data_IF_030483780998
#
_entry.id   IF_030483780998
#
_cell.length_a   1.000
_cell.length_b   1.000
_cell.length_c   1.000
_cell.angle_alpha   90.00
_cell.angle_beta   90.00
_cell.angle_gamma   90.00
#
_symmetry.space_group_name_H-M   'P 1'
#
loop_
_entity.id
_entity.type
_entity.pdbx_description
1 polymer ?
#
# COMPACT_ATOMS: atom_id res chain seq x y z
N UNK A 1 24.13 -72.88 -1.95
CA UNK A 1 22.79 -73.16 -1.18
C UNK A 1 21.60 -72.44 -2.13
N UNK A 2 21.20 -73.30 -3.11
CA UNK A 2 20.34 -74.32 -2.96
C UNK A 2 19.03 -74.33 -2.18
N UNK A 3 17.62 -74.56 -3.35
CA UNK A 3 17.14 -75.42 -3.77
C UNK A 3 15.80 -74.52 -4.57
N UNK A 4 15.67 -74.98 -5.78
CA UNK A 4 14.40 -74.80 -6.80
C UNK A 4 13.47 -75.90 -6.55
N UNK A 5 12.00 -75.22 -6.78
CA UNK A 5 11.55 -77.18 -7.13
C UNK A 5 10.07 -76.54 -7.88
N UNK A 6 9.98 -76.58 -9.16
CA UNK A 6 9.21 -77.27 -10.26
C UNK A 6 8.87 -78.08 -9.70
N UNK A 7 7.51 -78.50 -10.32
CA UNK A 7 6.91 -79.73 -10.89
C UNK A 7 6.55 -79.90 -11.68
N UNK A 8 6.89 -80.78 -12.90
CA UNK A 8 6.48 -81.03 -14.08
C UNK A 8 5.63 -82.53 -14.00
N UNK A 9 5.06 -82.55 -14.96
CA UNK A 9 4.28 -83.90 -15.30
C UNK A 9 3.22 -84.32 -15.28
N UNK A 10 2.23 -83.92 -16.48
CA UNK A 10 2.05 -84.66 -18.24
C UNK A 10 1.25 -86.30 -18.03
N UNK A 11 -0.03 -85.84 -18.90
CA UNK A 11 -0.26 -86.88 -19.46
C UNK A 11 -1.73 -86.80 -19.43
N UNK A 12 -2.59 -86.42 -20.64
CA UNK A 12 -2.89 -87.20 -21.93
C UNK A 12 -3.95 -88.34 -22.01
N UNK A 13 -5.37 -87.56 -22.47
CA UNK A 13 -5.12 -87.93 -23.81
C UNK A 13 -6.79 -87.89 -24.25
N UNK A 14 -6.85 -87.53 -25.54
CA UNK A 14 -8.15 -88.47 -26.61
C UNK A 14 -9.61 -86.94 -26.68
N UNK A 15 -9.69 -86.21 -27.49
CA UNK A 15 -11.21 -86.17 -28.46
C UNK A 15 -11.76 -85.59 -27.69
N UNK A 16 -12.07 -84.25 -28.46
CA UNK A 16 -13.11 -84.35 -29.65
C UNK A 16 -14.46 -85.14 -29.00
N UNK A 17 -15.27 -84.75 -28.08
CA UNK A 17 -17.05 -84.77 -28.14
C UNK A 17 -17.47 -83.11 -27.20
N UNK A 18 -18.12 -82.80 -27.58
CA UNK A 18 -19.27 -81.48 -27.26
C UNK A 18 -18.64 -79.86 -27.83
N UNK A 19 -18.38 -79.86 -29.02
CA UNK A 19 -19.31 -79.27 -29.77
C UNK A 19 -20.49 -79.19 -29.77
N UNK A 20 -21.53 -78.59 -28.87
CA UNK A 20 -22.85 -78.85 -29.05
C UNK A 20 -23.17 -78.34 -27.77
N UNK A 21 -24.02 -77.30 -27.43
CA UNK A 21 -24.89 -76.99 -26.22
C UNK A 21 -24.15 -76.03 -25.00
N UNK A 22 -23.42 -75.10 -25.47
CA UNK A 22 -23.20 -73.82 -24.36
C UNK A 22 -23.55 -72.51 -25.64
N UNK A 23 -24.14 -72.54 -26.47
CA UNK A 23 -24.86 -71.09 -27.13
C UNK A 23 -25.78 -70.85 -26.98
N UNK A 24 -26.48 -70.64 -25.60
CA UNK A 24 -27.59 -69.98 -25.25
C UNK A 24 -27.98 -69.29 -24.06
N UNK A 25 -27.46 -69.90 -23.05
CA UNK A 25 -27.36 -69.45 -21.67
C UNK A 25 -26.65 -67.88 -20.88
N UNK A 26 -25.62 -68.11 -21.60
CA UNK A 26 -24.71 -66.62 -21.37
C UNK A 26 -24.91 -65.61 -22.35
N UNK A 27 -25.99 -65.12 -22.95
CA UNK A 27 -26.51 -63.86 -23.72
C UNK A 27 -27.06 -63.03 -23.22
N UNK A 28 -28.31 -63.52 -22.24
CA UNK A 28 -29.47 -62.58 -21.50
C UNK A 28 -28.89 -61.85 -20.41
N UNK A 29 -27.41 -62.55 -19.86
CA UNK A 29 -27.05 -61.71 -18.52
C UNK A 29 -26.13 -60.49 -18.82
N UNK A 30 -25.59 -60.75 -19.96
CA UNK A 30 -24.36 -59.78 -19.93
C UNK A 30 -25.23 -58.37 -20.48
N UNK A 31 -26.21 -58.23 -21.22
CA UNK A 31 -26.97 -56.54 -21.25
C UNK A 31 -27.52 -55.97 -20.54
N UNK A 32 -27.71 -56.51 -19.19
CA UNK A 32 -28.28 -55.94 -17.85
C UNK A 32 -27.23 -55.63 -17.11
N UNK A 33 -26.27 -56.00 -16.81
CA UNK A 33 -25.34 -55.24 -16.46
C UNK A 33 -24.14 -54.39 -16.79
N UNK A 34 -24.30 -54.43 -18.31
CA UNK A 34 -23.59 -53.32 -19.13
C UNK A 34 -24.43 -51.85 -19.23
N UNK A 35 -25.85 -52.40 -19.17
CA UNK A 35 -26.65 -50.89 -18.84
C UNK A 35 -26.65 -50.59 -17.35
N UNK A 36 -26.52 -51.59 -16.48
CA UNK A 36 -26.23 -51.08 -14.92
C UNK A 36 -24.82 -50.31 -15.05
N UNK A 37 -23.79 -50.63 -15.09
CA UNK A 37 -22.65 -50.13 -15.19
C UNK A 37 -22.81 -48.95 -15.65
N UNK A 38 -23.25 -48.42 -17.07
CA UNK A 38 -23.47 -47.37 -17.87
C UNK A 38 -23.82 -46.32 -17.47
N UNK A 39 -25.65 -46.90 -16.78
CA UNK A 39 -26.66 -46.15 -15.77
C UNK A 39 -25.60 -45.25 -14.47
N UNK A 40 -24.21 -46.43 -13.86
CA UNK A 40 -24.25 -46.01 -12.95
C UNK A 40 -22.81 -45.01 -13.28
N UNK A 41 -21.99 -45.12 -13.88
CA UNK A 41 -21.15 -44.07 -15.07
C UNK A 41 -21.32 -42.98 -15.12
N UNK A 42 -22.78 -42.34 -15.58
CA UNK A 42 -23.27 -41.67 -16.34
C UNK A 42 -23.86 -40.67 -14.97
N UNK A 43 -24.30 -41.14 -13.76
CA UNK A 43 -24.51 -40.78 -12.82
C UNK A 43 -23.74 -40.36 -11.91
N UNK A 44 -22.55 -41.16 -11.71
CA UNK A 44 -20.99 -40.61 -10.90
C UNK A 44 -20.73 -39.44 -12.23
N UNK A 45 -20.83 -39.22 -13.10
CA UNK A 45 -20.10 -38.67 -13.78
C UNK A 45 -21.53 -36.57 -13.41
N UNK A 46 -22.87 -37.10 -13.64
CA UNK A 46 -23.60 -36.12 -13.48
C UNK A 46 -23.42 -35.56 -11.95
N UNK A 47 -22.97 -36.38 -10.93
CA UNK A 47 -22.68 -36.10 -9.37
C UNK A 47 -21.53 -35.49 -9.09
N UNK A 48 -20.19 -35.57 -10.00
CA UNK A 48 -19.02 -35.17 -10.01
C UNK A 48 -19.09 -33.47 -10.99
N UNK A 49 -19.76 -33.69 -11.89
CA UNK A 49 -20.19 -32.00 -12.61
C UNK A 49 -21.32 -31.69 -11.87
N UNK A 50 -22.31 -32.24 -10.86
CA UNK A 50 -23.02 -31.41 -9.89
C UNK A 50 -21.77 -30.54 -8.81
N UNK A 51 -21.39 -31.54 -8.41
CA UNK A 51 -20.45 -31.44 -7.13
C UNK A 51 -19.34 -30.25 -6.88
N UNK A 52 -19.26 -30.34 -8.65
CA UNK A 52 -18.10 -29.28 -9.54
C UNK A 52 -18.45 -27.60 -9.49
N UNK A 53 -19.71 -27.75 -10.22
CA UNK A 53 -20.69 -26.69 -10.56
C UNK A 53 -20.93 -25.76 -9.35
N UNK A 54 -21.16 -26.80 -7.90
CA UNK A 54 -22.03 -26.06 -6.72
C UNK A 54 -20.36 -25.94 -6.20
N UNK A 55 -19.04 -26.70 -5.94
CA UNK A 55 -18.27 -26.00 -5.68
C UNK A 55 -17.88 -24.45 -6.01
N UNK A 56 -17.73 -24.41 -7.47
CA UNK A 56 -17.43 -23.27 -8.41
C UNK A 56 -18.67 -22.03 -7.92
N UNK A 57 -19.89 -22.52 -7.89
CA UNK A 57 -20.50 -21.79 -6.97
C UNK A 57 -20.71 -21.06 -6.12
N UNK A 58 -20.67 -21.91 -4.92
CA UNK A 58 -19.89 -21.39 -3.29
C UNK A 58 -18.62 -20.87 -3.50
N UNK A 59 -17.40 -21.20 -4.27
CA UNK A 59 -16.79 -20.28 -4.51
C UNK A 59 -16.62 -18.87 -5.14
N UNK A 60 -17.22 -18.78 -6.09
CA UNK A 60 -17.92 -17.75 -6.74
C UNK A 60 -18.03 -16.75 -5.57
N UNK A 61 -19.02 -17.47 -4.57
CA UNK A 61 -19.94 -16.69 -3.99
C UNK A 61 -19.36 -15.55 -2.28
N UNK A 62 -18.45 -16.85 -1.97
CA UNK A 62 -17.70 -16.01 -0.95
C UNK A 62 -16.31 -15.33 -1.50
N UNK A 63 -15.76 -15.34 -2.98
CA UNK A 63 -15.28 -14.58 -3.46
C UNK A 63 -15.93 -13.05 -3.90
N UNK A 64 -16.86 -12.94 -3.80
CA UNK A 64 -18.36 -11.83 -4.57
C UNK A 64 -18.27 -11.23 -3.03
N UNK A 65 -18.47 -11.85 -1.58
CA UNK A 65 -18.57 -11.37 -0.37
C UNK A 65 -17.46 -10.89 0.09
N UNK A 66 -16.24 -11.54 -0.02
CA UNK A 66 -14.72 -11.24 0.21
C UNK A 66 -14.64 -9.53 -0.35
N UNK A 67 -14.94 -9.71 -2.08
CA UNK A 67 -14.26 -8.40 -2.39
C UNK A 67 -15.09 -7.53 -2.16
N UNK A 68 -16.20 -7.44 -1.96
CA UNK A 68 -17.46 -6.42 -1.38
C UNK A 68 -17.09 -5.86 -0.33
N UNK A 69 -16.62 -7.21 1.08
CA UNK A 69 -15.71 -6.07 2.22
C UNK A 69 -14.96 -5.95 1.84
N UNK A 70 -13.92 -6.31 1.20
CA UNK A 70 -13.03 -5.81 0.55
C UNK A 70 -12.87 -4.23 0.02
N UNK A 71 -13.78 -3.89 -0.55
CA UNK A 71 -14.15 -2.68 -0.83
C UNK A 71 -14.48 -1.79 -0.20
N UNK A 72 -15.22 -2.16 1.27
CA UNK A 72 -15.46 -1.18 2.49
C UNK A 72 -14.57 -0.83 3.05
N UNK A 73 -13.34 -1.70 3.02
CA UNK A 73 -12.09 -1.29 4.26
C UNK A 73 -10.55 -0.74 3.42
N UNK A 74 -10.49 -1.47 1.89
CA UNK A 74 -9.61 -0.77 1.08
C UNK A 74 -9.66 1.40 0.92
N UNK A 75 -8.54 1.44 0.43
CA UNK A 75 -8.99 2.97 -0.35
C UNK A 75 -8.39 3.63 0.34
N UNK A 76 -9.98 4.62 0.29
CA UNK A 76 -9.97 6.13 1.11
C UNK A 76 -10.90 5.69 2.78
N UNK A 77 -11.42 4.52 2.49
CA UNK A 77 -12.90 4.05 3.45
C UNK A 77 -13.91 5.52 2.60
N UNK A 78 -14.35 6.17 2.00
CA UNK A 78 -15.37 6.55 1.31
C UNK A 78 -17.06 6.56 2.10
N UNK A 79 -17.19 5.52 1.58
CA UNK A 79 -18.38 4.86 2.43
C UNK A 79 -18.62 5.30 4.19
N UNK A 80 -17.79 4.68 4.47
CA UNK A 80 -17.47 5.12 6.18
C UNK A 80 -17.24 6.45 6.48
N UNK A 81 -16.63 7.34 5.23
CA UNK A 81 -16.50 9.11 6.00
C UNK A 81 -17.27 9.43 5.13
N UNK A 82 -18.19 8.80 4.66
CA UNK A 82 -19.87 9.46 4.79
C UNK A 82 -20.80 9.48 5.71
N UNK A 83 -20.64 8.12 6.64
CA UNK A 83 -21.60 7.77 7.47
C UNK A 83 -20.83 8.51 8.54
N UNK A 84 -19.84 8.79 8.76
CA UNK A 84 -18.83 9.23 9.82
C UNK A 84 -19.82 11.16 9.83
N UNK A 85 -19.99 11.04 8.71
CA UNK A 85 -20.29 12.79 9.12
C UNK A 85 -21.84 13.23 9.89
N UNK A 86 -22.44 12.05 9.72
CA UNK A 86 -23.69 12.12 10.63
C UNK A 86 -23.78 11.74 12.12
N UNK A 87 -22.38 11.69 12.39
CA UNK A 87 -22.21 11.23 13.86
C UNK A 87 -22.10 12.47 14.62
N UNK A 88 -21.41 12.12 16.28
CA UNK A 88 -21.20 13.24 16.95
C UNK A 88 -19.60 13.73 17.33
N UNK A 89 -19.27 14.87 17.25
CA UNK A 89 -18.06 15.52 17.08
C UNK A 89 -16.91 14.74 16.93
N UNK A 90 -16.76 14.39 18.34
CA UNK A 90 -15.64 13.76 19.52
C UNK A 90 -15.59 12.17 18.36
N UNK A 91 -16.27 11.75 17.81
CA UNK A 91 -16.08 10.50 16.54
C UNK A 91 -15.43 11.17 15.49
N UNK A 92 -16.32 12.17 15.32
CA UNK A 92 -15.83 12.76 13.88
C UNK A 92 -14.35 13.31 14.15
N UNK A 93 -13.44 13.78 15.12
CA UNK A 93 -12.15 13.99 15.94
C UNK A 93 -11.34 13.04 15.98
N UNK A 94 -12.11 12.25 16.46
CA UNK A 94 -11.11 10.18 15.99
C UNK A 94 -11.00 10.10 15.36
N UNK A 95 -12.16 9.72 14.38
CA UNK A 95 -12.15 9.67 12.55
C UNK A 95 -10.88 10.12 12.59
N UNK A 96 -10.88 11.71 12.42
CA UNK A 96 -9.67 12.75 11.28
C UNK A 96 -8.36 12.19 12.38
N UNK A 97 -7.97 11.87 13.13
CA UNK A 97 -6.59 11.52 14.02
C UNK A 97 -6.31 10.41 13.73
N UNK A 98 -7.07 9.37 13.61
CA UNK A 98 -6.72 8.13 12.79
C UNK A 98 -6.35 8.49 11.26
N UNK A 99 -6.96 8.97 10.50
CA UNK A 99 -6.79 9.47 9.44
C UNK A 99 -5.56 10.46 9.28
N UNK A 100 -5.29 11.41 10.46
CA UNK A 100 -4.03 12.07 10.32
C UNK A 100 -2.57 10.86 10.57
N UNK A 101 -3.21 9.99 11.27
CA UNK A 101 -1.88 9.13 11.45
C UNK A 101 -1.58 8.37 10.13
N UNK A 102 -2.10 7.86 9.87
CA UNK A 102 -2.05 7.00 8.33
C UNK A 102 -1.57 8.62 7.30
N UNK A 103 -1.88 9.42 6.99
CA UNK A 103 -1.29 10.76 6.49
C UNK A 103 -0.08 10.88 6.15
N UNK A 104 0.67 10.56 6.77
CA UNK A 104 2.37 10.64 7.30
C UNK A 104 2.96 9.85 5.80
N UNK A 105 1.80 8.87 5.33
CA UNK A 105 2.50 7.62 4.11
C UNK A 105 1.67 8.13 3.38
N UNK A 106 0.56 9.39 2.92
CA UNK A 106 -0.04 9.41 2.30
C UNK A 106 -1.57 8.37 1.91
N UNK A 107 -1.79 7.96 3.31
CA UNK A 107 -3.14 7.15 3.28
C UNK A 107 -4.13 7.60 4.06
N UNK A 108 -5.33 7.96 3.53
CA UNK A 108 -6.65 8.25 3.53
C UNK A 108 -7.79 7.24 4.42
N UNK A 109 -6.77 6.53 5.53
CA UNK A 109 -7.63 5.43 5.84
C UNK A 109 -7.71 5.39 7.18
N UNK A 110 -8.87 5.47 7.95
CA UNK A 110 -8.81 5.08 9.57
C UNK A 110 -8.20 3.92 10.16
N UNK A 111 -8.67 2.71 9.33
CA UNK A 111 -8.31 1.40 10.05
C UNK A 111 -6.82 1.11 9.89
N UNK A 112 -6.10 1.54 8.46
CA UNK A 112 -4.66 1.96 8.49
C UNK A 112 -4.02 3.08 9.50
N UNK A 113 -4.61 3.70 9.89
CA UNK A 113 -4.25 4.69 11.12
C UNK A 113 -4.14 4.29 12.27
N UNK A 114 -5.62 3.62 12.60
CA UNK A 114 -5.43 2.28 14.27
C UNK A 114 -4.37 1.61 14.01
N UNK A 115 -4.35 0.80 12.73
CA UNK A 115 -3.01 -0.43 12.93
C UNK A 115 -1.67 0.41 13.01
N UNK A 116 -1.58 1.99 12.33
CA UNK A 116 -0.43 2.30 12.76
C UNK A 116 0.26 2.82 14.37
N UNK A 117 -1.42 3.31 14.99
CA UNK A 117 -1.42 3.23 16.54
C UNK A 117 -1.10 2.37 17.23
N UNK A 118 -1.78 0.90 16.72
CA UNK A 118 -1.01 -0.34 17.22
C UNK A 118 0.46 -0.27 16.77
N UNK A 119 0.79 -0.44 15.58
CA UNK A 119 2.69 -0.65 15.55
C UNK A 119 3.47 0.69 16.49
N UNK A 120 2.87 1.84 16.81
CA UNK A 120 3.38 2.93 17.29
C UNK A 120 3.69 2.44 19.29
N UNK A 121 2.17 1.95 19.76
CA UNK A 121 2.34 1.35 21.20
C UNK A 121 3.07 0.08 20.92
N UNK A 122 3.49 -0.55 20.10
CA UNK A 122 4.23 -1.49 20.17
C UNK A 122 5.78 -1.00 20.52
N UNK A 123 6.07 0.03 19.79
CA UNK A 123 7.32 0.53 19.22
C UNK A 123 7.65 1.05 20.90
N UNK A 124 6.77 2.13 21.13
CA UNK A 124 7.18 2.36 22.93
C UNK A 124 5.14 3.51 22.88
N UNK A 125 5.31 3.01 24.39
CA UNK A 125 3.78 3.60 24.33
C UNK A 125 3.91 5.16 25.10
N UNK A 126 5.11 6.16 25.11
CA UNK A 126 5.06 7.17 25.26
C UNK A 126 5.52 8.33 23.95
N UNK A 127 5.97 7.72 22.76
CA UNK A 127 6.14 7.87 21.44
C UNK A 127 4.79 7.91 21.15
N UNK A 128 3.87 7.04 20.90
CA UNK A 128 2.53 6.67 20.61
C UNK A 128 1.68 7.89 21.45
N UNK A 129 2.26 8.34 22.47
CA UNK A 129 0.74 8.95 23.10
C UNK A 129 1.12 10.42 22.52
N UNK A 130 2.86 10.91 22.36
CA UNK A 130 3.09 12.34 22.21
C UNK A 130 2.70 12.22 21.01
N UNK A 131 2.27 11.06 19.85
CA UNK A 131 1.83 11.61 18.47
C UNK A 131 0.60 11.48 18.12
N UNK A 132 -0.13 10.70 19.46
CA UNK A 132 -1.64 11.17 19.51
C UNK A 132 -1.80 12.28 19.91
N UNK A 133 -1.32 13.08 21.31
CA UNK A 133 -1.52 14.37 21.60
C UNK A 133 -1.00 15.33 19.99
N UNK A 134 -0.59 15.35 19.67
CA UNK A 134 0.60 15.75 18.68
C UNK A 134 -0.87 16.29 17.81
N UNK A 135 -1.15 15.06 16.83
CA UNK A 135 -2.45 15.22 15.49
C UNK A 135 -3.44 15.31 16.13
N UNK A 136 -3.99 15.48 17.49
CA UNK A 136 -5.30 15.59 18.42
C UNK A 136 -4.88 17.05 18.24
N UNK A 137 -4.02 18.09 18.67
CA UNK A 137 -3.86 19.16 18.73
C UNK A 137 -3.78 20.06 17.59
N UNK A 138 -3.02 19.17 16.97
CA UNK A 138 -2.88 20.08 15.35
C UNK A 138 -4.59 20.33 14.85
N UNK A 139 -5.08 18.72 15.00
CA UNK A 139 -6.55 18.84 14.26
C UNK A 139 -7.17 19.90 15.07
N UNK A 140 -7.51 19.83 15.98
CA UNK A 140 -8.09 21.17 17.00
C UNK A 140 -7.90 22.39 16.61
N UNK A 141 -6.49 22.74 16.24
CA UNK A 141 -6.10 23.94 15.84
C UNK A 141 -6.43 24.33 14.00
N UNK A 142 -6.59 22.98 13.65
CA UNK A 142 -6.90 22.99 12.29
C UNK A 142 -8.51 23.95 12.37
N UNK A 143 -9.34 23.74 13.48
CA UNK A 143 -10.35 23.48 13.90
C UNK A 143 -10.78 24.84 14.02
N UNK A 144 -10.09 25.55 15.16
CA UNK A 144 -10.01 26.90 15.98
C UNK A 144 -9.47 27.90 14.22
N UNK A 145 -8.73 27.31 13.72
CA UNK A 145 -8.34 27.99 12.63
C UNK A 145 -9.69 28.40 11.71
N UNK A 146 -10.23 27.57 11.67
CA UNK A 146 -11.16 27.40 10.59
C UNK A 146 -11.13 27.13 9.02
N UNK A 147 -9.54 26.05 8.96
CA UNK A 147 -9.35 25.24 7.99
C UNK A 147 -10.55 25.21 7.42
N UNK A 148 -10.08 24.51 5.88
CA UNK A 148 -10.95 23.48 5.10
C UNK A 148 -11.33 22.34 6.02
N UNK A 149 -12.45 22.01 6.14
CA UNK A 149 -13.55 20.86 6.52
C UNK A 149 -13.00 19.39 6.26
N UNK A 150 -13.08 19.94 4.76
CA UNK A 150 -12.87 18.23 3.50
C UNK A 150 -11.10 17.59 4.07
N UNK A 151 -10.42 18.65 3.84
CA UNK A 151 -9.20 18.83 4.04
C UNK A 151 -8.69 18.10 5.76
N UNK A 152 -9.19 18.55 7.03
CA UNK A 152 -9.44 18.33 8.19
C UNK A 152 -10.28 16.97 8.08
N UNK A 153 -11.51 16.84 7.68
CA UNK A 153 -11.81 15.31 7.40
C UNK A 153 -10.80 14.05 7.10
N UNK A 154 -10.03 14.42 6.25
CA UNK A 154 -8.94 13.93 5.09
C UNK A 154 -7.89 13.50 6.21
N UNK A 155 -7.84 14.07 7.15
CA UNK A 155 -6.77 14.57 8.06
C UNK A 155 -5.16 14.92 7.79
N UNK A 156 -5.71 15.66 6.51
CA UNK A 156 -4.02 16.69 6.02
C UNK A 156 -3.42 17.73 6.90
N UNK A 157 -4.67 17.72 7.95
CA UNK A 157 -3.87 18.87 9.23
C UNK A 157 -3.45 18.24 10.05
N UNK A 158 -3.37 16.81 10.80
CA UNK A 158 -3.38 15.92 11.36
C UNK A 158 -1.77 15.42 11.35
N UNK A 159 -1.40 15.37 10.28
CA UNK A 159 0.19 14.08 10.09
C UNK A 159 0.88 14.65 10.33
N UNK A 160 1.10 15.90 10.20
CA UNK A 160 2.28 16.92 10.44
C UNK A 160 2.44 16.72 12.16
N UNK A 161 1.32 17.02 13.08
CA UNK A 161 1.62 17.14 14.41
C UNK A 161 1.48 15.87 14.88
N UNK A 162 1.68 14.42 14.13
CA UNK A 162 1.82 13.14 14.61
C UNK A 162 3.24 13.21 14.72
N UNK A 163 3.84 13.75 13.64
CA UNK A 163 5.55 13.31 13.65
C UNK A 163 5.84 14.62 14.57
N UNK A 164 5.81 15.59 14.50
CA UNK A 164 6.19 16.73 15.76
C UNK A 164 6.19 16.38 16.97
N UNK A 165 4.97 15.43 17.89
CA UNK A 165 4.68 14.39 18.69
C UNK A 165 5.63 13.62 19.00
N UNK A 166 6.21 12.57 17.84
CA UNK A 166 6.49 11.47 17.97
C UNK A 166 8.38 11.82 18.26
N UNK A 167 8.61 12.65 17.06
CA UNK A 167 10.08 13.25 16.83
C UNK A 167 10.78 14.15 18.23
N UNK A 168 9.86 15.02 18.89
CA UNK A 168 10.24 15.53 19.73
C UNK A 168 10.28 14.09 21.52
N UNK A 169 9.49 13.56 21.52
CA UNK A 169 9.58 12.70 22.30
C UNK A 169 11.27 11.56 21.84
N UNK A 170 11.28 11.19 20.95
CA UNK A 170 12.46 10.27 20.04
C UNK A 170 13.54 10.93 20.36
N UNK A 171 13.81 12.71 20.15
CA UNK A 171 14.88 13.46 20.23
C UNK A 171 15.43 14.40 21.78
N UNK A 172 14.06 13.85 22.67
CA UNK A 172 14.32 14.36 23.97
C UNK A 172 15.11 13.53 24.68
N UNK A 173 15.98 14.23 25.38
CA UNK A 173 17.28 13.11 27.04
C UNK A 173 16.27 13.11 27.86
N UNK A 174 15.45 13.87 28.25
CA UNK A 174 14.69 13.60 29.80
C UNK A 174 14.18 12.38 30.12
N UNK A 175 14.12 11.52 28.48
CA UNK A 175 13.65 9.75 28.50
C UNK A 175 11.69 10.16 28.67
N UNK A 176 11.62 8.72 28.52
CA UNK A 176 9.96 8.09 28.58
C UNK A 176 9.64 8.83 29.85
N UNK A 177 7.83 9.29 29.59
CA UNK A 177 7.28 9.96 30.51
C UNK A 177 7.68 11.39 31.40
N UNK A 178 8.54 11.85 30.66
CA UNK A 178 8.71 13.11 30.99
C UNK A 178 7.51 14.02 30.30
N UNK A 179 6.66 14.03 31.32
CA UNK A 179 4.99 14.65 31.40
C UNK A 179 5.18 16.41 30.83
N UNK A 180 6.21 17.14 31.16
CA UNK A 180 6.49 18.54 30.95
C UNK A 180 6.53 18.92 29.30
N UNK A 181 7.14 17.39 28.53
CA UNK A 181 7.29 17.33 27.19
C UNK A 181 5.93 17.52 26.38
N UNK A 182 4.69 17.06 27.30
CA UNK A 182 3.76 17.74 26.69
C UNK A 182 3.40 19.05 25.66
N UNK A 183 3.46 20.02 27.14
CA UNK A 183 3.58 21.53 26.94
C UNK A 183 4.03 21.70 25.27
N UNK A 184 5.50 21.53 25.56
CA UNK A 184 6.27 22.24 24.05
C UNK A 184 5.02 21.30 22.68
N UNK A 185 5.00 19.97 23.16
CA UNK A 185 4.76 19.16 21.90
C UNK A 185 3.50 20.10 21.59
N UNK A 186 2.51 20.31 22.58
CA UNK A 186 1.20 20.75 21.82
C UNK A 186 1.38 21.69 21.19
N UNK A 187 1.73 22.73 21.90
CA UNK A 187 1.97 24.70 21.10
C UNK A 187 3.01 23.90 20.19
N UNK A 188 3.63 23.33 19.58
CA UNK A 188 4.30 22.93 18.00
C UNK A 188 3.13 22.45 17.48
N UNK A 189 2.70 21.21 18.19
CA UNK A 189 1.65 21.04 17.28
C UNK A 189 0.43 21.59 16.29
N UNK A 190 -0.04 22.47 17.71
CA UNK A 190 -0.97 23.80 17.65
C UNK A 190 -0.42 24.59 16.45
N UNK A 191 1.25 24.86 16.23
CA UNK A 191 1.48 25.95 14.77
C UNK A 191 1.41 24.80 13.62
N UNK A 192 1.16 23.64 13.72
CA UNK A 192 1.33 22.64 12.25
C UNK A 192 0.17 23.21 11.17
N UNK A 193 -1.07 23.97 11.64
CA UNK A 193 -2.00 24.07 10.65
C UNK A 193 -1.42 25.64 9.87
N UNK A 194 -0.77 26.49 10.88
CA UNK A 194 -0.69 27.95 10.82
C UNK A 194 0.90 27.64 9.52
N UNK A 195 2.03 26.72 9.78
CA UNK A 195 3.02 26.66 8.83
C UNK A 195 1.97 25.95 7.50
N UNK A 196 1.35 24.81 7.79
CA UNK A 196 0.59 24.34 6.64
C UNK A 196 0.19 25.43 5.94
N UNK A 197 -0.92 26.12 6.54
CA UNK A 197 -1.75 27.40 5.42
C UNK A 197 -0.43 28.12 4.82
N UNK A 198 0.45 28.43 5.60
CA UNK A 198 1.56 29.31 5.08
C UNK A 198 2.04 28.84 3.72
N UNK A 199 2.98 27.59 4.18
CA UNK A 199 3.41 26.82 2.91
C UNK A 199 2.40 26.68 1.17
N UNK A 200 1.30 26.64 1.76
CA UNK A 200 0.14 25.82 1.16
C UNK A 200 -0.23 27.56 0.20
N UNK A 201 0.14 28.36 0.50
CA UNK A 201 -0.07 29.61 -0.31
C UNK A 201 0.91 30.15 -0.71
N UNK A 202 1.86 29.53 -1.24
CA UNK A 202 3.12 29.44 -1.89
C UNK A 202 3.52 28.29 -2.97
N UNK A 203 2.88 27.31 -2.42
CA UNK A 203 2.89 25.73 -3.18
C UNK A 203 1.80 26.12 -3.79
N UNK A 204 0.73 26.56 -4.02
CA UNK A 204 -0.62 26.14 -4.65
C UNK A 204 -0.09 27.20 -5.65
N UNK A 205 0.58 27.75 -6.03
CA UNK A 205 1.28 28.35 -7.75
C UNK A 205 1.41 27.93 -8.17
N UNK A 206 1.93 26.35 -8.07
CA UNK A 206 2.37 25.45 -8.67
C UNK A 206 2.09 24.08 -8.97
N UNK A 207 0.85 23.83 -7.95
CA UNK A 207 -0.29 22.56 -7.28
C UNK A 207 0.84 21.73 -6.98
N UNK A 208 1.72 22.14 -5.80
CA UNK A 208 2.33 21.43 -5.44
C UNK A 208 1.69 21.25 -3.88
N UNK A 209 1.89 20.03 -3.10
CA UNK A 209 1.76 20.01 -2.01
C UNK A 209 2.80 20.28 -0.64
N UNK A 210 2.37 20.28 0.54
CA UNK A 210 3.25 21.06 1.34
C UNK A 210 3.71 19.63 2.02
N UNK A 211 3.60 18.66 1.81
CA UNK A 211 4.41 17.43 2.33
C UNK A 211 4.53 17.44 3.98
N UNK A 212 5.24 17.11 4.15
CA UNK A 212 6.04 16.98 5.83
C UNK A 212 7.23 18.34 6.05
N UNK A 213 6.96 19.20 5.50
CA UNK A 213 7.49 20.73 5.57
C UNK A 213 7.65 21.19 6.64
N UNK A 214 6.33 21.35 7.60
CA UNK A 214 5.72 22.14 8.97
C UNK A 214 5.99 21.02 9.61
N UNK A 215 5.80 20.08 9.67
CA UNK A 215 6.93 18.92 10.80
C UNK A 215 8.57 19.37 10.83
N UNK A 216 9.42 19.52 9.39
CA UNK A 216 10.27 19.39 9.81
C UNK A 216 11.01 20.79 10.42
N UNK A 217 10.43 21.94 9.78
CA UNK A 217 10.34 23.34 10.09
C UNK A 217 10.05 23.17 11.61
N UNK A 218 9.22 22.78 12.17
CA UNK A 218 9.05 22.90 13.41
C UNK A 218 9.92 21.97 14.83
N UNK A 219 10.29 20.66 14.38
CA UNK A 219 10.85 19.75 14.76
C UNK A 219 12.34 20.28 14.76
N UNK A 220 12.75 20.45 13.80
CA UNK A 220 13.65 21.37 14.08
C UNK A 220 14.30 22.60 14.63
N UNK A 221 12.83 23.83 14.66
CA UNK A 221 13.49 25.20 15.37
C UNK A 221 13.01 24.76 16.90
N UNK A 222 12.48 23.87 17.22
CA UNK A 222 12.08 23.44 18.53
C UNK A 222 13.66 22.56 19.29
N UNK A 223 14.53 22.27 18.41
CA UNK A 223 15.66 21.36 18.78
C UNK A 223 16.82 22.18 18.89
N UNK A 224 16.46 23.17 18.26
CA UNK A 224 17.51 24.01 17.57
C UNK A 224 17.34 25.61 19.00
N UNK A 225 16.23 26.14 19.44
CA UNK A 225 15.67 26.64 20.56
C UNK A 225 16.30 25.95 21.69
N UNK A 226 15.66 24.69 21.92
CA UNK A 226 16.26 23.96 23.53
C UNK A 226 17.18 23.50 23.02
N UNK A 227 17.98 22.49 22.34
CA UNK A 227 19.20 22.38 22.85
C UNK A 227 19.72 21.12 23.20
N UNK A 228 20.36 20.65 23.53
CA UNK A 228 21.51 19.30 24.59
C UNK A 228 21.30 20.33 26.10
N UNK A 229 21.56 21.41 26.28
CA UNK A 229 22.01 22.25 27.35
C UNK A 229 21.05 23.10 28.01
N UNK A 230 19.47 22.51 27.28
CA UNK A 230 18.86 23.05 28.05
C UNK A 230 18.24 22.63 29.50
N UNK A 231 17.88 23.26 30.40
CA UNK A 231 17.91 22.79 31.63
C UNK A 231 16.32 21.86 32.10
N UNK A 232 15.29 22.26 30.68
CA UNK A 232 13.97 21.78 30.77
C UNK A 232 13.58 20.93 30.47
N UNK A 233 14.25 20.92 28.66
CA UNK A 233 13.73 20.56 27.29
C UNK A 233 15.02 19.89 27.18
N UNK A 234 16.13 19.11 27.38
CA UNK A 234 17.17 19.05 27.14
C UNK A 234 16.94 18.02 25.76
N UNK A 235 18.04 18.20 24.87
CA UNK A 235 17.90 17.61 23.57
C UNK A 235 18.98 16.58 23.68
N UNK A 236 18.60 15.04 22.32
CA UNK A 236 19.79 14.29 22.49
C UNK A 236 20.71 15.03 21.61
N UNK A 237 21.95 14.28 22.09
CA UNK A 237 23.05 15.45 21.31
C UNK A 237 23.68 14.88 20.16
N UNK A 238 23.82 15.00 19.17
CA UNK A 238 24.13 15.50 17.88
C UNK A 238 25.43 15.77 17.65
N UNK A 239 26.14 14.92 17.26
CA UNK A 239 27.53 14.95 16.77
C UNK A 239 27.99 15.30 15.43
N UNK A 240 28.55 15.74 14.67
CA UNK A 240 29.53 15.86 13.31
C UNK A 240 30.34 14.76 13.69
N UNK A 241 30.61 13.61 12.33
CA UNK A 241 31.47 12.80 12.35
C UNK A 241 32.79 13.39 12.29
N UNK A 242 33.93 12.80 13.16
CA UNK A 242 34.95 13.70 12.85
C UNK A 242 35.93 12.44 12.17
N UNK A 243 35.65 11.48 11.96
CA UNK A 243 36.49 10.38 11.80
C UNK A 243 35.80 9.65 10.12
N UNK A 244 36.28 9.02 9.66
CA UNK A 244 35.63 7.79 8.47
C UNK A 244 35.19 6.84 8.93
N UNK A 245 34.32 6.23 8.85
CA UNK A 245 33.86 4.74 9.69
C UNK A 245 34.88 3.73 9.00
N UNK A 246 35.16 2.88 10.16
CA UNK A 246 36.22 1.46 9.64
C UNK A 246 34.82 0.44 9.34
N UNK A 247 35.00 0.39 8.04
CA UNK A 247 33.91 -0.78 7.43
C UNK A 247 34.91 -2.24 6.93
N UNK A 248 34.37 -3.27 7.70
CA UNK A 248 35.14 -4.32 7.58
C UNK A 248 33.71 -5.01 6.65
N UNK A 249 34.02 -5.19 5.16
CA UNK A 249 33.14 -5.70 4.25
C UNK A 249 32.39 -7.42 4.87
N UNK A 250 33.00 -8.05 5.57
CA UNK A 250 33.29 -9.52 5.62
C UNK A 250 32.39 -9.43 7.01
N UNK A 251 31.99 -8.36 7.81
CA UNK A 251 31.42 -8.40 8.86
C UNK A 251 29.57 -7.85 8.59
N UNK A 252 29.04 -7.76 7.14
CA UNK A 252 28.15 -7.58 6.59
C UNK A 252 26.58 -8.47 6.73
N UNK A 253 25.88 -8.50 8.02
CA UNK A 253 25.29 -9.49 8.22
C UNK A 253 23.68 -8.68 7.26
N UNK A 254 23.89 -9.94 6.28
CA UNK A 254 22.60 -10.32 5.23
C UNK A 254 21.42 -10.67 5.85
N UNK A 255 21.08 -11.03 7.08
CA UNK A 255 19.92 -10.83 7.99
C UNK A 255 19.12 -9.42 8.44
N UNK A 256 20.16 -8.90 9.00
CA UNK A 256 19.99 -6.99 9.46
C UNK A 256 20.02 -6.39 8.17
N UNK A 257 20.68 -6.59 7.06
CA UNK A 257 20.23 -6.10 6.19
C UNK A 257 19.30 -5.94 5.64
N UNK A 258 18.22 -7.36 5.29
CA UNK A 258 16.91 -7.47 5.34
C UNK A 258 16.13 -6.84 6.17
N UNK A 259 16.66 -7.20 7.35
CA UNK A 259 15.59 -6.35 8.06
C UNK A 259 15.46 -4.59 8.44
N UNK A 260 16.73 -4.22 7.96
CA UNK A 260 16.82 -3.09 7.19
C UNK A 260 15.33 -2.76 6.77
N UNK A 261 14.58 -3.22 5.90
CA UNK A 261 13.70 -2.71 4.43
C UNK A 261 12.28 -2.72 5.94
N UNK A 262 11.72 -3.66 6.47
CA UNK A 262 10.83 -3.39 7.07
C UNK A 262 10.93 -1.82 8.57
N UNK A 263 12.10 -2.11 8.92
CA UNK A 263 12.76 -1.04 9.74
C UNK A 263 12.92 0.31 9.08
N UNK A 264 13.25 0.26 7.89
CA UNK A 264 13.40 1.81 7.20
C UNK A 264 11.84 2.34 6.73
N UNK A 265 10.60 0.93 7.15
CA UNK A 265 9.27 1.88 6.78
C UNK A 265 9.32 2.01 8.14
N UNK A 266 9.49 1.72 9.40
CA UNK A 266 8.94 2.42 10.40
C UNK A 266 9.56 3.54 11.14
N UNK A 267 11.02 3.73 10.65
CA UNK A 267 11.52 5.04 10.57
C UNK A 267 10.98 5.97 10.25
N UNK A 268 9.80 6.15 9.13
CA UNK A 268 9.05 6.95 8.70
C UNK A 268 8.51 7.58 10.25
N UNK A 269 8.17 7.32 10.96
CA UNK A 269 7.63 7.68 12.29
C UNK A 269 8.30 7.76 13.18
N UNK A 270 10.14 7.24 12.94
CA UNK A 270 10.91 7.29 13.83
C UNK A 270 10.97 5.95 15.03
N UNK A 271 10.38 4.84 14.28
CA UNK A 271 10.37 3.56 14.66
C UNK A 271 11.51 2.72 14.29
N UNK A 272 12.03 1.79 15.45
CA UNK A 272 13.60 1.11 15.11
C UNK A 272 12.92 -0.47 15.02
N UNK A 273 11.98 -0.70 15.50
CA UNK A 273 11.77 -2.33 15.93
C UNK A 273 11.14 -2.72 14.63
N UNK A 274 11.91 -4.09 13.74
CA UNK A 274 10.94 -4.08 12.90
C UNK A 274 10.16 -4.99 12.54
N UNK A 275 8.89 -5.22 13.88
CA UNK A 275 7.65 -5.31 13.83
C UNK A 275 6.64 -4.69 13.56
N UNK A 276 7.45 -3.35 13.86
CA UNK A 276 6.33 -1.93 14.27
C UNK A 276 6.48 -1.84 12.60
N UNK A 277 7.74 -1.78 12.02
CA UNK A 277 7.82 -1.48 10.38
C UNK A 277 6.94 -2.68 9.63
N UNK A 278 6.92 -3.85 10.11
CA UNK A 278 5.80 -4.54 9.40
C UNK A 278 4.32 -4.94 10.29
N UNK A 279 3.45 -4.54 10.82
CA UNK A 279 2.51 -3.71 11.05
C UNK A 279 2.36 -2.61 10.29
N UNK A 280 3.33 -1.43 9.79
CA UNK A 280 2.90 -0.60 8.66
C UNK A 280 3.03 -1.26 7.62
N UNK A 281 3.86 -2.00 7.01
CA UNK A 281 3.73 -2.49 5.80
C UNK A 281 1.92 -2.90 5.22
N UNK A 282 0.92 -3.77 7.00
CA UNK A 282 -0.11 -4.52 6.75
C UNK A 282 -0.84 -3.43 6.73
N UNK A 283 -0.70 -2.21 7.48
CA UNK A 283 -1.56 -1.22 7.55
C UNK A 283 -1.86 -0.34 5.79
N UNK A 284 -0.46 -0.25 5.23
CA UNK A 284 -0.44 0.44 3.55
C UNK A 284 -1.35 -0.76 2.53
N UNK A 285 -0.83 -1.42 2.80
CA UNK A 285 -1.22 -3.25 2.05
C UNK A 285 -3.07 -3.16 1.86
N UNK A 286 -3.09 -2.72 3.53
CA UNK A 286 -5.00 -2.59 3.34
C UNK A 286 -5.61 -1.61 2.47
N UNK A 287 -5.24 -0.26 2.52
CA UNK A 287 -5.43 1.04 2.11
C UNK A 287 -5.03 0.62 0.38
N UNK A 288 -3.92 -0.07 0.12
CA UNK A 288 -3.62 0.39 -1.29
C UNK A 288 -1.99 -0.97 -1.66
N UNK A 289 -2.20 -1.78 -2.20
CA UNK A 289 -1.50 -2.72 -2.81
C UNK A 289 -0.02 -2.02 -3.07
N UNK A 290 -0.60 -0.90 -3.74
CA UNK A 290 0.00 -0.21 -5.23
C UNK A 290 1.73 1.22 -4.15
N UNK A 291 0.99 1.59 -2.86
CA UNK A 291 1.44 2.37 -1.80
C UNK A 291 2.26 1.13 -1.45
N UNK A 292 1.69 0.22 -0.73
CA UNK A 292 3.08 -0.93 -0.13
C UNK A 292 3.80 -1.28 -1.07
N UNK A 293 3.73 -1.76 -1.86
CA UNK A 293 4.65 -2.10 -2.65
C UNK A 293 5.94 -1.05 -2.89
N UNK A 294 5.80 -0.04 -3.47
CA UNK A 294 6.63 1.08 -3.12
C UNK A 294 7.32 1.52 -2.00
N UNK A 295 6.46 1.74 -0.83
CA UNK A 295 7.19 1.28 0.19
C UNK A 295 8.62 0.48 0.66
N UNK A 296 8.06 -0.83 0.07
CA UNK A 296 8.90 -1.69 0.28
C UNK A 296 10.20 -1.50 -0.65
N UNK A 297 10.07 -1.07 -1.95
CA UNK A 297 10.58 -0.75 -3.17
C UNK A 297 11.38 0.41 -2.45
N UNK A 298 11.29 1.81 -2.36
CA UNK A 298 11.87 2.76 -1.51
C UNK A 298 12.60 2.66 -0.22
N UNK A 299 12.22 1.78 1.04
CA UNK A 299 13.11 1.11 1.48
C UNK A 299 14.28 0.34 1.34
N UNK A 300 14.27 -0.35 0.23
CA UNK A 300 15.01 -1.12 0.00
C UNK A 300 15.98 -0.58 -0.53
N UNK A 301 16.06 0.47 -2.04
CA UNK A 301 16.03 1.62 -2.65
C UNK A 301 17.25 2.64 -1.41
N UNK A 302 16.51 2.96 -0.65
CA UNK A 302 17.69 3.37 0.76
C UNK A 302 18.70 2.70 1.28
N UNK A 303 18.57 1.48 1.17
CA UNK A 303 19.40 0.61 2.22
C UNK A 303 20.59 0.21 0.62
N UNK A 304 20.34 -0.05 -0.38
CA UNK A 304 21.34 -0.35 -1.29
C UNK A 304 21.98 0.80 -1.20
N UNK A 305 21.41 2.18 -1.39
CA UNK A 305 22.08 3.27 -1.87
C UNK A 305 22.91 3.75 -0.57
N UNK A 306 23.07 3.29 1.12
CA UNK A 306 23.68 3.42 1.51
C UNK A 306 25.07 2.86 2.17
N UNK A 307 24.80 1.41 0.95
CA UNK A 307 25.65 0.20 0.91
C UNK A 307 26.95 0.55 -0.41
N UNK A 308 26.26 1.48 -1.25
CA UNK A 308 26.99 2.16 -2.28
C UNK A 308 27.41 3.38 -1.50
N UNK A 309 27.57 4.16 -0.88
CA UNK A 309 27.53 5.32 -0.52
C UNK A 309 28.60 4.35 1.00
N UNK A 310 29.32 3.62 1.13
CA UNK A 310 29.85 2.89 2.16
C UNK A 310 29.20 3.70 3.67
N UNK A 311 28.07 3.65 3.96
CA UNK A 311 27.73 4.10 5.06
C UNK A 311 27.72 2.95 5.90
N UNK A 312 28.05 2.84 7.30
CA UNK A 312 28.00 2.20 8.68
C UNK A 312 26.90 1.59 8.37
N UNK A 313 27.06 0.38 8.58
CA UNK A 313 26.27 -0.74 8.23
C UNK A 313 24.93 -0.93 9.59
N UNK A 314 25.64 0.03 10.65
CA UNK A 314 24.77 0.03 11.81
C UNK A 314 23.60 1.29 11.42
N UNK A 315 23.82 2.26 10.61
CA UNK A 315 23.34 3.54 10.18
C UNK A 315 22.15 2.50 9.10
N UNK A 316 22.60 1.67 8.20
CA UNK A 316 21.34 1.11 7.50
C UNK A 316 20.70 0.12 8.20
N UNK A 317 20.62 -0.71 9.33
CA UNK A 317 20.09 -1.48 10.32
C UNK A 317 19.42 -1.04 10.64
N UNK A 318 19.71 0.07 11.14
CA UNK A 318 18.70 1.19 11.73
C UNK A 318 17.66 1.68 10.94
N UNK A 319 17.66 1.69 9.32
CA UNK A 319 17.02 1.90 8.40
C UNK A 319 17.03 3.41 8.23
N UNK A 320 17.79 4.25 8.67
CA UNK A 320 17.65 5.59 8.65
C UNK A 320 17.99 5.71 6.97
N UNK A 321 18.79 5.31 6.02
CA UNK A 321 19.25 5.41 4.95
C UNK A 321 17.41 5.16 4.12
N UNK A 322 16.48 4.38 4.62
CA UNK A 322 15.33 4.02 4.10
C UNK A 322 14.19 4.71 3.82
N UNK A 323 14.01 5.40 5.20
CA UNK A 323 12.42 6.27 5.66
C UNK A 323 12.02 7.08 4.58
N UNK A 324 13.49 8.30 3.99
CA UNK A 324 13.10 9.31 3.14
C UNK A 324 12.36 8.71 1.63
N UNK A 325 13.74 7.66 1.37
CA UNK A 325 13.55 7.10 0.20
C UNK A 325 11.70 6.06 0.07
N UNK A 326 11.15 6.14 1.26
CA UNK A 326 9.83 5.24 1.26
C UNK A 326 9.18 6.32 1.00
N UNK A 327 8.65 7.60 1.63
CA UNK A 327 7.69 8.69 1.44
C UNK A 327 8.02 9.01 -0.62
N UNK A 328 9.37 9.19 -0.68
CA UNK A 328 9.75 9.44 -2.07
C UNK A 328 8.66 8.70 -3.22
N UNK A 329 9.26 7.33 -2.99
CA UNK A 329 8.96 6.69 -3.79
C UNK A 329 7.26 5.99 -3.60
N UNK A 330 6.47 6.23 -2.88
CA UNK A 330 5.14 6.28 -2.47
C UNK A 330 4.73 7.50 -2.95
N UNK A 331 5.20 8.47 -3.18
CA UNK A 331 4.84 9.92 -3.69
C UNK A 331 4.47 10.14 -5.36
N UNK A 332 6.18 9.36 -5.90
CA UNK A 332 6.01 9.55 -7.41
C UNK A 332 5.33 8.17 -7.73
N UNK A 333 5.63 7.14 -6.84
CA UNK A 333 4.64 5.47 -7.37
C UNK A 333 3.60 5.67 -7.57
N UNK A 334 2.51 6.45 -7.97
CA UNK A 334 1.13 6.47 -8.73
C UNK A 334 0.28 7.37 -7.34
N UNK A 335 0.81 8.14 -6.33
CA UNK A 335 0.43 9.25 -5.69
C UNK A 335 0.24 10.07 -6.22
N UNK A 336 1.13 10.86 -6.80
CA UNK A 336 1.05 12.74 -7.01
C UNK A 336 1.09 12.14 -8.94
N UNK A 337 1.46 11.44 -8.98
CA UNK A 337 2.05 10.73 -10.68
C UNK A 337 1.03 9.79 -10.98
N UNK A 338 0.35 9.81 -12.44
CA UNK A 338 -0.11 8.45 -12.37
C UNK A 338 0.74 7.21 -12.77
N UNK A 339 0.11 6.47 -12.31
CA UNK A 339 1.42 5.30 -12.52
C UNK A 339 1.70 4.48 -13.54
N UNK A 340 2.73 4.58 -14.22
CA UNK A 340 3.18 3.84 -15.78
C UNK A 340 4.39 3.55 -15.78
N UNK A 341 5.00 2.35 -16.35
CA UNK A 341 6.09 1.85 -16.24
C UNK A 341 6.87 3.15 -15.59
N UNK A 342 7.03 4.20 -17.03
CA UNK A 342 8.09 5.29 -17.01
C UNK A 342 8.05 5.74 -15.33
N UNK A 343 6.83 6.26 -14.98
CA UNK A 343 6.84 6.93 -13.19
C UNK A 343 7.12 5.76 -12.24
N UNK A 344 7.19 4.20 -12.69
CA UNK A 344 7.64 3.53 -11.93
C UNK A 344 9.36 3.15 -11.81
N UNK A 345 9.85 3.47 -12.81
CA UNK A 345 11.38 3.81 -13.30
C UNK A 345 11.75 5.37 -12.68
N UNK A 346 10.75 6.26 -12.94
CA UNK A 346 11.09 7.69 -12.33
C UNK A 346 10.88 7.41 -10.64
N UNK A 347 10.69 6.82 -9.81
CA UNK A 347 9.80 6.39 -8.53
C UNK A 347 11.38 5.79 -7.82
N UNK A 348 12.38 5.30 -8.77
CA UNK A 348 13.05 4.73 -8.74
C UNK A 348 14.50 5.37 -8.62
N UNK A 349 14.79 5.89 -10.09
CA UNK A 349 16.13 6.62 -10.58
C UNK A 349 16.32 7.53 -11.63
N UNK A 350 14.79 7.63 -12.39
CA UNK A 350 15.37 8.02 -13.82
C UNK A 350 13.78 8.93 -14.62
N UNK A 351 13.83 10.17 -15.07
CA UNK A 351 13.29 10.84 -15.75
C UNK A 351 12.83 10.79 -17.18
N UNK A 352 11.61 10.49 -17.18
CA UNK A 352 11.42 10.08 -18.89
C UNK A 352 10.24 11.11 -19.46
N UNK A 353 10.34 11.30 -20.81
CA UNK A 353 9.15 12.01 -21.78
C UNK A 353 7.36 11.78 -21.93
N UNK A 354 7.23 11.18 -20.37
CA UNK A 354 5.99 10.81 -20.35
C UNK A 354 5.11 10.60 -18.73
N UNK A 355 5.55 11.58 -18.40
CA UNK A 355 5.24 11.90 -16.98
C UNK A 355 4.08 12.48 -16.72
N UNK A 356 3.17 11.91 -16.42
CA UNK A 356 1.80 12.98 -16.20
C UNK A 356 1.39 13.18 -14.38
N UNK A 357 1.51 14.36 -14.09
CA UNK A 357 1.67 14.91 -13.05
C UNK A 357 -0.07 14.80 -12.61
N UNK A 358 -0.33 14.39 -11.36
CA UNK A 358 -2.06 14.62 -11.42
C UNK A 358 -2.41 16.31 -10.74
N UNK A 359 -3.73 16.81 -10.99
CA UNK A 359 -3.88 18.03 -10.33
C UNK A 359 -4.32 17.36 -8.71
N UNK A 360 -3.68 18.51 -7.91
CA UNK A 360 -3.82 17.89 -6.87
C UNK A 360 -5.50 17.98 -6.00
N UNK A 361 -6.25 18.55 -6.75
CA UNK A 361 -8.07 18.43 -6.16
C UNK A 361 -8.34 16.78 -6.57
N UNK A 362 -7.75 16.20 -7.22
CA UNK A 362 -8.16 14.85 -8.26
C UNK A 362 -7.20 13.52 -7.52
N UNK A 363 -6.13 13.71 -6.21
CA UNK A 363 -5.50 12.79 -5.87
C UNK A 363 -6.22 12.13 -4.87
N UNK A 364 -5.72 10.72 -4.74
CA UNK A 364 -6.15 9.87 -4.10
C UNK A 364 -5.14 8.87 -3.58
N UNK A 365 -5.30 7.41 -3.64
CA UNK A 365 -4.34 6.08 -3.64
C UNK A 365 -4.38 5.83 -5.09
N UNK A 366 -3.31 5.46 -5.37
CA UNK A 366 -2.77 4.69 -6.85
C UNK A 366 -3.49 4.29 -7.83
N UNK A 367 -4.64 2.94 -6.99
CA UNK A 367 -5.27 2.48 -7.85
C UNK A 367 -6.68 3.37 -8.69
N UNK A 368 -6.99 3.98 -7.70
CA UNK A 368 -8.19 5.10 -8.35
C UNK A 368 -7.31 6.02 -9.33
N UNK A 369 -6.55 6.72 -8.71
CA UNK A 369 -5.49 7.82 -9.56
C UNK A 369 -5.36 6.98 -11.45
N UNK A 370 -4.80 6.06 -11.17
CA UNK A 370 -4.53 5.73 -12.41
C UNK A 370 -5.67 4.46 -13.54
N UNK A 371 -6.76 4.91 -12.66
CA UNK A 371 -8.28 4.63 -13.35
C UNK A 371 -8.41 6.14 -13.77
N UNK A 372 -8.26 6.88 -13.03
CA UNK A 372 -8.55 8.54 -13.48
C UNK A 372 -7.94 8.76 -14.88
N UNK A 373 -6.30 8.66 -14.53
CA UNK A 373 -5.58 8.64 -15.72
C UNK A 373 -6.47 8.30 -17.01
N UNK A 374 -6.78 7.10 -17.37
CA UNK A 374 -6.87 6.31 -18.06
C UNK A 374 -8.60 6.61 -19.01
N UNK A 375 -9.22 7.06 -17.47
CA UNK A 375 -10.71 7.77 -18.13
C UNK A 375 -10.10 8.96 -18.87
N UNK A 376 -9.12 9.96 -18.27
CA UNK A 376 -8.59 11.40 -18.96
C UNK A 376 -8.20 11.25 -20.70
N UNK A 377 -6.84 9.75 -21.08
CA UNK A 377 -6.79 9.59 -21.63
C UNK A 377 -7.65 9.25 -22.30
N UNK A 378 -8.47 8.43 -22.51
CA UNK A 378 -9.42 7.71 -22.94
C UNK A 378 -10.69 9.33 -24.07
N UNK A 379 -10.85 9.85 -22.73
CA UNK A 379 -11.11 11.45 -23.36
C UNK A 379 -10.61 12.06 -24.09
N UNK A 380 -9.19 12.35 -24.10
CA UNK A 380 -8.73 13.29 -25.09
C UNK A 380 -8.57 12.38 -26.67
N UNK A 381 -8.26 11.24 -26.27
CA UNK A 381 -8.29 10.40 -27.85
C UNK A 381 -9.93 10.44 -28.54
N UNK A 382 -10.76 10.15 -28.01
CA UNK A 382 -12.16 10.55 -28.56
C UNK A 382 -11.83 11.98 -29.08
N UNK A 383 -11.56 13.25 -28.23
CA UNK A 383 -11.80 14.26 -28.63
C UNK A 383 -10.97 14.67 -29.57
N UNK A 384 -9.70 13.85 -30.07
CA UNK A 384 -9.48 13.85 -31.31
C UNK A 384 -9.46 13.50 -32.46
N UNK A 385 -10.18 12.32 -32.43
CA UNK A 385 -11.07 11.48 -33.09
C UNK A 385 -12.27 12.24 -33.58
N UNK A 386 -12.88 13.36 -32.58
CA UNK A 386 -14.03 13.67 -33.53
C UNK A 386 -13.24 15.49 -33.87
N UNK A 387 -12.42 16.06 -33.48
CA UNK A 387 -11.91 16.90 -33.83
C UNK A 387 -11.35 16.52 -35.65
N UNK A 388 -10.86 15.20 -35.75
CA UNK A 388 -10.61 14.80 -36.97
C UNK A 388 -11.37 14.71 -38.17
N UNK A 389 -12.63 13.74 -37.16
CA UNK A 389 -13.79 13.56 -38.04
C UNK A 389 -14.33 15.02 -38.90
N UNK A 390 -14.33 16.36 -38.21
CA UNK A 390 -15.02 17.25 -38.22
C UNK A 390 -14.24 18.00 -40.00
N UNK A 391 -12.62 17.69 -39.77
CA UNK A 391 -11.95 18.10 -40.56
C UNK A 391 -11.93 17.28 -41.93
N UNK A 392 -12.06 15.70 -41.76
CA UNK A 392 -12.31 15.06 -43.01
C UNK A 392 -13.79 15.69 -43.81
N UNK A 393 -14.99 15.48 -42.90
CA UNK A 393 -15.86 16.37 -43.19
C UNK A 393 -15.89 17.37 -43.44
N UNK A 394 -15.30 18.26 -43.78
CA UNK A 394 -15.12 19.78 -44.32
C UNK A 394 -14.71 19.77 -45.35
N UNK A 395 -13.32 18.69 -45.28
CA UNK A 395 -12.60 18.72 -46.88
C UNK A 395 -13.68 17.96 -47.67
N UNK A 396 -14.24 16.87 -47.15
CA UNK A 396 -15.44 16.16 -48.12
C UNK A 396 -16.41 17.12 -49.07
N UNK A 397 -16.88 18.36 -48.03
CA UNK A 397 -17.85 19.16 -48.40
C UNK A 397 -16.94 20.75 -49.40
N UNK A 398 -15.58 20.85 -49.09
CA UNK A 398 -15.32 21.60 -50.19
C UNK A 398 -14.62 21.28 -51.59
N UNK A 399 -14.22 19.76 -51.30
CA UNK A 399 -13.89 18.97 -52.58
C UNK A 399 -15.60 18.97 -53.67
N UNK A 400 -17.11 18.76 -52.79
CA UNK A 400 -17.88 18.72 -53.40
C UNK A 400 -18.45 19.80 -54.16
N UNK A 401 -18.23 21.31 -53.31
CA UNK A 401 -18.28 22.33 -53.79
C UNK A 401 -17.63 22.74 -55.05
N UNK A 402 -16.84 22.43 -55.02
CA UNK A 402 -15.51 22.23 -56.43
C UNK A 402 -15.91 21.93 -57.61
N UNK A 403 -16.39 20.34 -57.37
CA UNK A 403 -16.61 19.64 -58.66
C UNK A 403 -18.40 20.34 -59.22
N UNK A 404 -19.05 21.20 -58.08
CA UNK A 404 -20.58 21.44 -58.61
C UNK A 404 -20.52 23.04 -59.32
N UNK A 405 -19.16 23.32 -58.80
CA UNK A 405 -18.78 24.46 -59.74
C UNK A 405 -18.24 24.60 -60.96
N UNK A 406 -17.72 23.38 -61.76
CA UNK A 406 -17.47 23.00 -62.88
C UNK A 406 -17.90 22.55 -64.00
N UNK A 407 -19.11 22.20 -63.65
CA UNK A 407 -20.24 22.39 -64.69
C UNK A 407 -21.08 23.35 -64.32
#
# INVERSE_FOLDING_TARGET
MTVSFLPQGISGNITSFCKASITEHSKELQPLMADTVQKKKSQLQQDEQQHTQVKSSYTQEIKTKLLRFLSYVSGDMAPFGKWMKDQFILLQIFDWVLRGAAQVMFVNNPLSGLIIFAGLILQNRWWALNGFVGTLFATISALILKQNRGAIAAGLYGYNGILVGLLMAVFSNAGDWYWWLLLPNIFMSMTCPIVSSALASINSRWDLPVFTLPFNILVCLHMVATGHYNLHFPQVLIQPRTSFPNITWSDLDYALLFRSVPVGIGQVYGCDNPWTGGIFIVALFISSPITCAHAVIGSTVGMVSGLALAAPFQSIYFGLWGYNCVLACIAIGGMFYALTWQVHLLSIACETKTIYKLPLSDVNYPEKNLMLYWKMKKKDKNGKDEVQMKKDISKDVEAAIVVDSQD
#
